data_IF_016994927796
#
_entry.id   IF_016994927796
#
_cell.length_a   1.000
_cell.length_b   1.000
_cell.length_c   1.000
_cell.angle_alpha   90.00
_cell.angle_beta   90.00
_cell.angle_gamma   90.00
#
_symmetry.space_group_name_H-M   'P 1'
#
loop_
_entity.id
_entity.type
_entity.pdbx_description
1 polymer ?
#
# COMPACT_ATOMS: atom_id res chain seq x y z
N UNK A 1 16.80 -17.04 16.95
CA UNK A 1 16.57 -15.46 16.34
C UNK A 1 16.19 -16.05 15.26
N UNK A 2 15.03 -15.49 14.54
CA UNK A 2 14.42 -15.52 13.53
C UNK A 2 15.28 -14.53 12.34
N UNK A 3 15.28 -14.59 11.31
CA UNK A 3 16.27 -13.60 10.27
C UNK A 3 15.20 -12.66 10.64
N UNK A 4 15.62 -11.56 10.50
CA UNK A 4 14.58 -10.04 10.42
C UNK A 4 14.42 -10.16 9.04
N UNK A 5 14.92 -10.82 7.85
CA UNK A 5 13.59 -10.87 7.01
C UNK A 5 12.26 -11.70 6.79
N UNK A 6 12.27 -13.39 7.51
CA UNK A 6 11.31 -13.63 7.57
C UNK A 6 9.97 -12.73 8.32
N UNK A 7 10.13 -12.54 9.72
CA UNK A 7 9.36 -11.69 9.92
C UNK A 7 8.68 -10.14 9.34
N UNK A 8 9.33 -9.68 8.73
CA UNK A 8 9.30 -8.68 7.75
C UNK A 8 8.02 -9.49 6.40
N UNK A 9 8.71 -10.60 6.10
CA UNK A 9 7.87 -11.40 4.58
C UNK A 9 6.77 -11.94 5.17
N UNK A 10 6.24 -11.80 6.23
CA UNK A 10 5.48 -12.68 6.77
C UNK A 10 4.27 -11.46 7.01
N UNK A 11 4.28 -10.23 7.59
CA UNK A 11 3.87 -9.58 7.28
C UNK A 11 3.19 -8.75 6.22
N UNK A 12 4.05 -9.01 5.15
CA UNK A 12 3.72 -7.94 4.06
C UNK A 12 2.90 -9.24 3.15
N UNK A 13 3.03 -10.56 3.71
CA UNK A 13 2.06 -11.43 3.37
C UNK A 13 0.25 -11.17 4.03
N UNK A 14 0.62 -11.10 5.07
CA UNK A 14 -0.64 -10.56 6.11
C UNK A 14 -1.48 -9.78 5.38
N UNK A 15 -0.70 -8.30 5.36
CA UNK A 15 -1.43 -7.24 5.02
C UNK A 15 -1.61 -7.78 3.43
N UNK A 16 -1.13 -8.37 2.53
CA UNK A 16 -1.81 -8.34 0.82
C UNK A 16 -2.78 -9.49 1.22
N UNK A 17 -3.07 -10.36 2.41
CA UNK A 17 -4.61 -11.03 2.72
C UNK A 17 -5.67 -10.09 3.12
N UNK A 18 -5.08 -9.62 3.98
CA UNK A 18 -6.37 -8.39 4.31
C UNK A 18 -6.86 -7.55 3.44
N UNK A 19 -6.25 -6.97 2.18
CA UNK A 19 -6.56 -5.39 1.62
C UNK A 19 -6.62 -6.50 0.47
N UNK A 20 -6.52 -7.71 0.06
CA UNK A 20 -6.62 -8.47 -1.84
C UNK A 20 -7.86 -7.77 -2.01
N UNK A 21 -8.34 -7.82 -3.52
CA UNK A 21 -9.71 -7.62 -3.79
C UNK A 21 -10.15 -6.33 -3.35
N UNK A 22 -9.60 -5.32 -2.79
CA UNK A 22 -9.98 -4.00 -1.92
C UNK A 22 -9.78 -3.28 -3.33
N UNK A 23 -10.36 -2.02 -3.42
CA UNK A 23 -10.01 -1.19 -4.35
C UNK A 23 -9.29 0.06 -3.94
N UNK A 24 -8.53 0.75 -4.52
CA UNK A 24 -8.44 2.01 -4.09
C UNK A 24 -8.10 2.98 -5.00
N UNK A 25 -8.08 4.39 -5.07
CA UNK A 25 -7.87 5.36 -6.23
C UNK A 25 -6.92 6.13 -6.15
N UNK A 26 -5.89 6.24 -7.06
CA UNK A 26 -4.57 7.06 -7.08
C UNK A 26 -5.12 8.28 -7.42
N UNK A 27 -6.18 9.23 -7.14
CA UNK A 27 -6.28 10.49 -6.95
C UNK A 27 -6.17 10.65 -5.36
N UNK A 28 -6.35 9.33 -4.84
CA UNK A 28 -6.77 9.79 -3.19
C UNK A 28 -4.99 9.78 -2.76
N UNK A 29 -3.61 9.33 -3.85
CA UNK A 29 -2.85 9.47 -3.17
C UNK A 29 -1.66 10.60 -3.36
N UNK A 30 -1.07 11.46 -2.03
CA UNK A 30 -0.45 12.40 -2.11
C UNK A 30 0.96 11.96 -2.52
N UNK A 31 1.04 12.37 -3.96
CA UNK A 31 2.20 11.82 -4.73
C UNK A 31 3.49 13.08 -4.52
N UNK A 32 4.52 12.62 -4.28
CA UNK A 32 5.72 13.11 -3.82
C UNK A 32 6.20 13.10 -2.25
N UNK A 33 6.43 13.85 -1.46
CA UNK A 33 7.16 13.96 0.40
C UNK A 33 5.84 13.94 0.48
N UNK A 34 5.72 12.77 1.75
CA UNK A 34 4.94 12.93 2.66
C UNK A 34 5.35 13.12 4.33
N UNK A 35 4.84 14.21 5.18
CA UNK A 35 5.37 14.49 6.73
C UNK A 35 4.51 13.56 7.53
N UNK A 36 4.09 12.76 7.70
CA UNK A 36 3.37 12.23 8.39
C UNK A 36 2.87 11.02 8.37
N UNK A 37 1.44 10.38 8.31
CA UNK A 37 0.76 8.97 7.95
C UNK A 37 -0.15 8.95 6.36
N UNK A 38 0.42 7.99 5.79
CA UNK A 38 -0.20 8.10 4.21
C UNK A 38 -1.42 7.40 4.84
N UNK A 39 -2.34 7.73 4.46
CA UNK A 39 -3.91 7.23 4.55
C UNK A 39 -4.27 6.79 3.31
N UNK A 40 -4.51 5.34 2.90
CA UNK A 40 -5.52 5.00 1.54
C UNK A 40 -7.00 4.60 2.03
N UNK A 41 -7.85 5.26 1.79
CA UNK A 41 -9.23 4.98 1.44
C UNK A 41 -9.40 3.42 0.61
N UNK A 42 -9.92 2.74 1.12
CA UNK A 42 -10.06 1.21 0.60
C UNK A 42 -11.22 0.93 0.14
N UNK A 43 -11.74 0.41 -0.83
CA UNK A 43 -13.28 0.35 -0.82
C UNK A 43 -13.14 -1.33 -1.39
N UNK A 44 -14.57 -1.72 -1.12
CA UNK A 44 -14.77 -2.99 -1.12
C UNK A 44 -15.19 -3.15 -3.04
N UNK A 45 -15.82 -2.52 -3.41
CA UNK A 45 -15.80 -2.65 -5.14
C UNK A 45 -15.68 -1.00 -5.56
N UNK A 46 -15.25 -0.55 -6.79
CA UNK A 46 -14.91 0.51 -7.44
C UNK A 46 -16.17 1.57 -6.99
N UNK A 47 -17.17 1.44 -6.90
CA UNK A 47 -18.50 2.52 -6.87
C UNK A 47 -19.24 2.70 -5.42
N UNK A 48 -18.43 1.81 -4.10
CA UNK A 48 -18.54 1.44 -2.61
C UNK A 48 -18.01 3.15 -2.48
N UNK A 49 -18.29 3.55 -1.18
CA UNK A 49 -17.88 4.57 -0.47
C UNK A 49 -16.59 3.44 0.07
N UNK A 50 -15.69 4.03 0.75
CA UNK A 50 -14.41 3.77 1.22
C UNK A 50 -15.17 2.98 2.94
N UNK A 51 -14.50 1.77 2.63
CA UNK A 51 -15.00 0.81 4.42
C UNK A 51 -13.66 0.47 4.79
N UNK A 52 -13.25 0.85 4.42
CA UNK A 52 -11.28 0.92 5.60
C UNK A 52 -9.98 1.74 4.65
N UNK A 53 -9.39 1.76 5.86
CA UNK A 53 -8.33 2.60 5.47
C UNK A 53 -7.24 1.80 5.55
N UNK A 54 -6.08 2.05 4.71
CA UNK A 54 -4.33 1.65 4.96
C UNK A 54 -3.83 2.81 5.24
N UNK A 55 -3.41 2.14 6.87
CA UNK A 55 -2.76 3.39 6.93
C UNK A 55 -1.17 2.74 7.23
N UNK A 56 -0.36 3.66 6.47
CA UNK A 56 1.18 3.47 6.36
C UNK A 56 1.72 4.74 6.91
N UNK A 57 2.33 4.62 8.51
CA UNK A 57 3.05 5.84 9.40
C UNK A 57 4.37 6.08 8.76
N UNK A 58 5.08 7.21 8.85
CA UNK A 58 6.25 7.77 8.12
C UNK A 58 6.64 7.33 6.77
N UNK A 59 5.31 7.54 5.84
CA UNK A 59 5.48 7.42 4.37
C UNK A 59 6.27 8.57 4.48
N UNK A 60 7.57 8.29 3.52
CA UNK A 60 8.50 9.33 2.84
C UNK A 60 8.16 10.38 1.52
N UNK A 61 8.27 9.01 0.80
CA UNK A 61 7.69 9.15 -0.80
C UNK A 61 6.89 8.32 -1.31
N UNK A 62 5.76 8.85 -2.15
CA UNK A 62 4.93 7.38 -2.93
C UNK A 62 5.37 7.99 -4.43
N UNK A 63 5.42 6.70 -5.05
CA UNK A 63 5.69 6.55 -6.54
C UNK A 63 4.44 5.77 -7.11
N UNK A 64 3.74 6.77 -7.90
CA UNK A 64 2.95 5.99 -9.00
C UNK A 64 3.50 5.66 -10.50
N UNK A 65 3.04 4.00 -10.31
CA UNK A 65 3.73 4.17 -12.05
C UNK A 65 2.33 3.59 -12.39
N UNK A 66 1.77 4.05 -12.98
CA UNK A 66 0.49 4.20 -13.91
C UNK A 66 0.30 4.51 -14.94
N UNK A 67 0.37 3.36 -16.00
CA UNK A 67 -0.02 3.63 -17.98
C UNK A 67 -1.21 4.16 -18.72
N UNK A 68 -2.39 3.78 -17.96
CA UNK A 68 -3.38 3.68 -18.34
C UNK A 68 -4.40 4.48 -17.57
N UNK A 69 -4.26 5.34 -16.28
CA UNK A 69 -5.17 6.25 -15.58
C UNK A 69 -6.52 6.20 -15.78
N UNK A 70 -6.67 5.15 -15.28
CA UNK A 70 -8.50 4.30 -15.08
C UNK A 70 -9.02 4.84 -13.99
N UNK A 71 -8.35 5.94 -12.85
CA UNK A 71 -9.13 6.34 -11.68
C UNK A 71 -9.23 5.20 -10.74
N UNK A 72 -9.70 4.15 -10.63
CA UNK A 72 -9.99 2.66 -9.75
C UNK A 72 -8.90 1.40 -10.03
N UNK A 73 -8.48 1.26 -8.94
CA UNK A 73 -7.57 0.26 -9.18
C UNK A 73 -7.87 -0.85 -8.15
N UNK A 74 -7.87 -2.45 -8.41
CA UNK A 74 -8.44 -3.19 -7.34
C UNK A 74 -6.44 -3.82 -6.70
N UNK A 75 -6.47 -4.27 -5.73
CA UNK A 75 -5.45 -4.70 -5.05
C UNK A 75 -4.98 -6.09 -5.14
N UNK A 76 -4.30 -6.52 -5.99
CA UNK A 76 -3.79 -7.93 -6.55
C UNK A 76 -3.02 -8.58 -5.02
N UNK A 77 -1.61 -7.72 -4.43
CA UNK A 77 -0.73 -8.23 -3.67
C UNK A 77 -0.10 -6.81 -3.55
N UNK A 78 0.63 -7.01 -2.33
CA UNK A 78 1.56 -6.42 -1.62
C UNK A 78 2.46 -7.02 -1.13
N UNK A 79 4.35 -5.89 -1.60
CA UNK A 79 5.23 -6.96 -1.28
C UNK A 79 6.24 -5.63 0.08
N UNK A 80 6.78 -5.80 0.39
CA UNK A 80 7.78 -5.27 1.35
C UNK A 80 9.30 -5.75 1.37
N UNK A 81 9.70 -4.89 0.65
CA UNK A 81 11.30 -4.82 0.79
C UNK A 81 12.24 -4.79 1.24
N UNK A 82 12.74 -5.49 2.20
CA UNK A 82 14.01 -5.41 3.21
C UNK A 82 15.63 -5.18 2.47
N UNK A 83 16.53 -4.67 2.81
CA UNK A 83 16.31 -3.29 3.78
C UNK A 83 15.71 -1.97 2.99
N UNK A 84 15.55 -1.93 1.91
CA UNK A 84 15.57 -0.60 1.34
C UNK A 84 13.87 0.20 1.97
N UNK A 85 13.37 -0.82 2.71
CA UNK A 85 12.04 -0.15 3.36
C UNK A 85 10.73 0.33 2.09
N UNK A 86 10.50 -0.59 1.20
CA UNK A 86 9.45 0.34 0.41
C UNK A 86 8.60 -1.37 0.68
N UNK A 87 7.44 -0.65 0.70
CA UNK A 87 6.06 -1.43 0.57
C UNK A 87 5.82 -0.94 -0.78
N UNK A 88 5.15 -2.03 -2.16
CA UNK A 88 4.68 -2.13 -2.79
C UNK A 88 3.56 -2.50 -3.28
N UNK A 89 2.20 -1.84 -3.51
CA UNK A 89 1.12 -2.11 -3.91
C UNK A 89 0.91 -2.48 -5.26
N UNK A 90 0.52 -3.42 -5.83
CA UNK A 90 0.63 -3.99 -7.50
C UNK A 90 -0.96 -4.39 -7.49
N UNK A 91 -1.89 -3.70 -8.85
CA UNK A 91 -3.31 -3.92 -9.00
C UNK A 91 -3.35 -4.61 -10.27
N UNK A 92 -4.27 -4.95 -10.77
CA UNK A 92 -5.01 -5.25 -11.98
C UNK A 92 -4.76 -4.84 -13.30
N UNK A 93 -4.11 -3.64 -13.26
CA UNK A 93 -3.78 -2.74 -14.83
C UNK A 93 -2.84 -1.95 -14.39
N UNK A 94 -1.90 -1.98 -15.12
CA UNK A 94 -0.23 -2.47 -14.85
C UNK A 94 -0.09 -1.25 -14.03
N UNK A 95 -0.71 -0.99 -12.09
CA UNK A 95 -0.09 0.13 -11.36
C UNK A 95 0.35 -0.18 -10.33
N UNK A 96 1.40 0.08 -10.33
CA UNK A 96 1.89 -0.06 -9.19
C UNK A 96 2.50 0.80 -8.08
N UNK A 97 2.00 0.60 -6.93
CA UNK A 97 2.41 2.18 -5.56
C UNK A 97 3.53 1.81 -4.75
N UNK A 98 4.69 2.52 -5.32
CA UNK A 98 5.64 2.14 -4.21
C UNK A 98 5.69 3.69 -3.47
N UNK A 99 5.84 3.21 -1.72
CA UNK A 99 6.01 3.61 -0.84
C UNK A 99 7.11 3.10 -0.38
N UNK A 100 7.90 3.88 -0.05
CA UNK A 100 9.02 4.41 0.56
C UNK A 100 8.76 4.56 2.52
N UNK A 101 9.45 4.08 3.31
CA UNK A 101 8.91 4.63 4.70
C UNK A 101 10.26 4.62 5.59
N UNK A 102 10.37 5.10 6.54
CA UNK A 102 11.02 5.28 7.53
C UNK A 102 10.94 3.94 8.54
N UNK A 103 11.36 3.92 9.73
CA UNK A 103 11.50 3.22 10.41
C UNK A 103 10.26 3.64 11.72
N UNK A 104 9.51 2.53 12.35
CA UNK A 104 9.47 1.11 12.20
C UNK A 104 8.59 0.88 10.52
N UNK A 105 9.24 0.28 9.54
CA UNK A 105 8.29 -0.38 8.40
C UNK A 105 7.06 -1.12 8.26
N UNK A 106 6.18 -0.24 9.03
CA UNK A 106 4.99 -1.45 8.98
C UNK A 106 3.72 -0.34 8.42
N UNK A 107 2.78 -0.69 8.37
CA UNK A 107 1.62 -0.79 7.53
C UNK A 107 -0.01 -1.76 8.55
N UNK A 108 -1.12 -1.25 8.23
CA UNK A 108 -2.12 -1.21 9.02
C UNK A 108 -3.47 -1.33 8.87
N UNK A 109 -4.29 -1.51 8.69
CA UNK A 109 -5.47 -1.97 8.54
C UNK A 109 -6.39 -1.52 9.09
N UNK A 110 -7.46 -0.05 9.18
CA UNK A 110 -8.49 -0.18 10.40
C UNK A 110 -10.09 0.28 9.35
N UNK A 111 -10.74 -0.82 9.81
CA UNK A 111 -12.52 -0.62 9.37
C UNK A 111 -13.12 0.15 10.28
#
# INVERSE_FOLDING_TARGET
MMPPDSANADWGKRLSGLIHDMWFSVDDLPLGQIQDNLVIPLRMKPKDPPCARLIIPNARVVRVVDTERIGLYDISHVLVQMPERVLTIIGNIPIRVDIAMDDPCEAYVES
#
